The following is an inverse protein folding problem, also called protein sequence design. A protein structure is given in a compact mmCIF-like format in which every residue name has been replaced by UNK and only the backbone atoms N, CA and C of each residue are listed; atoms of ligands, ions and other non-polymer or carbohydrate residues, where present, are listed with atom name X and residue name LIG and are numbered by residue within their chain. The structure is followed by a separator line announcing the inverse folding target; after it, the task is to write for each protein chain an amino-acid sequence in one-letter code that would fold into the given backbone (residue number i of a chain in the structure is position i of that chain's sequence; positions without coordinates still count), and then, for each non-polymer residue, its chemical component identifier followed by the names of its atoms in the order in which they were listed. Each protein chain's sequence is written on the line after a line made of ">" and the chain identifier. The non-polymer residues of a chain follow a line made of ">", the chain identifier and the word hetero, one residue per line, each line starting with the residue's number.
data_IF_822697913232
#
_entry.id   IF_822697913232
#
_cell.length_a   1.000
_cell.length_b   1.000
_cell.length_c   1.000
_cell.angle_alpha   90.00
_cell.angle_beta   90.00
_cell.angle_gamma   90.00
#
_symmetry.space_group_name_H-M   'P 1'
#
loop_
_entity.id
_entity.type
_entity.pdbx_description
1 polymer ?
#
# COMPACT_ATOMS: atom_id res chain seq x y z
N UNK A 1 7.17 5.96 -2.45
CA UNK A 1 7.13 5.15 -4.24
C UNK A 1 5.92 4.33 -4.31
N UNK A 2 5.49 3.92 -5.02
CA UNK A 2 4.75 2.47 -4.92
C UNK A 2 5.47 1.17 -4.89
N UNK A 3 4.79 0.79 -3.56
CA UNK A 3 5.56 -0.93 -2.93
C UNK A 3 5.01 -1.41 -4.20
N UNK A 4 4.37 -1.46 -5.01
CA UNK A 4 3.96 -2.52 -5.80
C UNK A 4 2.88 -3.31 -5.16
N UNK A 5 1.74 -3.12 -4.43
CA UNK A 5 0.26 -3.36 -3.46
C UNK A 5 -0.06 -2.40 -3.95
N UNK A 6 -1.52 -3.07 -4.48
CA UNK A 6 -2.90 -2.63 -4.33
C UNK A 6 -3.83 -2.44 -3.05
N UNK A 7 -4.69 -1.79 -2.56
CA UNK A 7 -5.18 -1.00 -1.81
C UNK A 7 -6.58 -1.56 -1.84
N UNK A 8 -7.30 -1.74 -3.02
CA UNK A 8 -9.03 -1.58 -3.00
C UNK A 8 -9.49 -2.55 -2.27
N UNK A 9 -9.10 -4.28 -1.97
CA UNK A 9 -9.53 -5.33 -1.69
C UNK A 9 -8.60 -5.32 0.04
N UNK A 10 -7.71 -5.14 -0.23
CA UNK A 10 -7.25 -5.74 1.04
C UNK A 10 -6.12 -4.85 1.88
N UNK A 11 -5.64 -4.13 2.80
CA UNK A 11 -5.12 -3.27 3.03
C UNK A 11 -3.42 -3.78 2.99
N UNK A 12 -2.49 -2.75 2.93
CA UNK A 12 -0.83 -2.69 2.36
C UNK A 12 -0.48 -4.11 3.14
N UNK A 13 0.03 -5.13 3.07
CA UNK A 13 0.48 -5.80 3.86
C UNK A 13 2.28 -4.90 4.56
N UNK A 14 2.84 -4.88 3.44
CA UNK A 14 3.57 -3.74 3.92
C UNK A 14 3.34 -2.59 4.22
N UNK A 15 2.65 -2.06 4.91
CA UNK A 15 2.02 -1.41 6.04
C UNK A 15 2.92 -1.67 7.15
N UNK A 16 3.17 -2.52 7.61
CA UNK A 16 4.06 -3.03 8.74
C UNK A 16 5.64 -2.61 8.17
N UNK A 17 6.04 -2.24 6.65
CA UNK A 17 7.17 -1.93 6.62
C UNK A 17 7.32 -0.41 5.96
N UNK A 18 6.22 0.28 6.69
CA UNK A 18 6.01 1.85 5.98
C UNK A 18 5.22 2.39 4.93
N UNK A 19 4.66 1.65 4.34
CA UNK A 19 3.50 1.40 2.96
C UNK A 19 2.19 1.78 3.57
N UNK A 20 1.62 2.90 2.86
CA UNK A 20 0.49 3.90 3.06
C UNK A 20 -0.57 3.33 2.09
N UNK A 21 -1.59 3.51 2.27
CA UNK A 21 -2.75 3.20 0.96
C UNK A 21 -3.06 4.81 0.50
N UNK A 22 -2.56 5.28 -0.70
CA UNK A 22 -2.87 6.65 -1.20
C UNK A 22 -3.73 6.03 -2.68
N UNK A 23 -4.71 6.61 -3.28
CA UNK A 23 -5.03 6.28 -4.74
C UNK A 23 -5.26 5.02 -4.97
N UNK A 24 -6.00 4.25 -4.11
CA UNK A 24 -6.14 2.67 -4.26
C UNK A 24 -4.44 1.78 -4.65
N UNK A 25 -4.07 2.63 -4.44
CA UNK A 25 -2.37 1.63 -4.64
C UNK A 25 -1.65 2.03 -3.27
N UNK A 26 -0.84 1.13 -2.72
CA UNK A 26 0.16 0.99 -1.45
C UNK A 26 1.17 1.82 -2.05
N UNK A 27 1.35 3.15 -1.43
CA UNK A 27 2.81 3.89 -1.59
C UNK A 27 4.00 3.91 -0.26
N UNK A 28 5.13 3.54 -0.12
CA UNK A 28 6.39 3.97 1.01
C UNK A 28 6.21 5.22 1.08
#
# INVERSE_FOLDING_TARGET
>A
IPCGESCVWIPCISGMFGCSCKDKVCYS
#
